data_IF_375038323124
#
_entry.id   IF_375038323124
#
_cell.length_a   1.000
_cell.length_b   1.000
_cell.length_c   1.000
_cell.angle_alpha   90.00
_cell.angle_beta   90.00
_cell.angle_gamma   90.00
#
_symmetry.space_group_name_H-M   'P 1'
#
loop_
_entity.id
_entity.type
_entity.pdbx_description
1 polymer ?
#
# COMPACT_ATOMS: atom_id res chain seq x y z
N UNK A 1 -50.30 -26.24 7.80
CA UNK A 1 -49.58 -27.57 8.44
C UNK A 1 -47.98 -26.25 8.25
N UNK A 2 -47.44 -26.33 8.84
CA UNK A 2 -46.46 -25.24 8.83
C UNK A 2 -46.02 -23.90 8.01
N UNK A 3 -45.17 -22.73 8.16
CA UNK A 3 -44.47 -22.39 9.64
C UNK A 3 -44.09 -21.09 9.53
N UNK A 4 -43.31 -20.86 10.63
CA UNK A 4 -43.63 -19.88 11.19
C UNK A 4 -41.95 -18.57 10.61
N UNK A 5 -42.00 -17.32 10.90
CA UNK A 5 -40.78 -15.94 11.18
C UNK A 5 -40.76 -15.46 9.44
N UNK A 6 -40.43 -14.26 9.84
CA UNK A 6 -39.63 -13.06 10.73
C UNK A 6 -39.79 -11.81 10.74
N UNK A 7 -40.07 -11.43 12.42
CA UNK A 7 -39.50 -9.68 12.25
C UNK A 7 -38.10 -9.51 12.05
N UNK A 8 -38.35 -8.24 11.06
CA UNK A 8 -36.68 -7.86 11.85
C UNK A 8 -36.78 -6.47 11.11
N UNK A 9 -37.10 -5.29 12.06
CA UNK A 9 -37.62 -3.67 11.97
C UNK A 9 -35.75 -3.23 11.97
N UNK A 10 -35.01 -3.63 10.65
CA UNK A 10 -33.82 -2.76 11.04
C UNK A 10 -33.68 -1.55 11.00
N UNK A 11 -33.95 -0.85 12.29
CA UNK A 11 -33.64 0.75 12.10
C UNK A 11 -32.59 1.46 12.21
N UNK A 12 -32.10 1.59 10.96
CA UNK A 12 -30.75 2.01 10.63
C UNK A 12 -30.13 3.50 11.46
N UNK A 13 -29.52 3.18 12.52
CA UNK A 13 -28.58 4.06 13.22
C UNK A 13 -27.70 4.90 12.66
N UNK A 14 -27.99 6.06 11.36
CA UNK A 14 -27.01 6.63 10.99
C UNK A 14 -26.44 7.38 12.29
N UNK A 15 -25.29 6.70 12.70
CA UNK A 15 -24.58 7.40 13.64
C UNK A 15 -23.10 8.38 12.38
N UNK A 16 -23.75 9.66 12.63
CA UNK A 16 -22.93 10.67 12.33
C UNK A 16 -21.62 10.43 13.05
N UNK A 17 -20.51 10.56 11.56
CA UNK A 17 -19.39 10.50 12.32
C UNK A 17 -18.88 11.78 13.37
N UNK A 18 -18.60 11.63 14.20
CA UNK A 18 -17.91 12.34 15.09
C UNK A 18 -16.48 13.10 14.45
N UNK A 19 -16.70 14.29 13.58
CA UNK A 19 -15.29 15.19 12.72
C UNK A 19 -14.75 15.21 14.62
N UNK A 20 -14.00 14.20 14.90
CA UNK A 20 -12.67 14.20 15.86
C UNK A 20 -11.91 15.73 14.77
N UNK A 21 -11.78 16.69 15.29
CA UNK A 21 -11.15 18.22 14.85
C UNK A 21 -9.79 17.70 15.12
N UNK A 22 -8.94 17.66 14.08
CA UNK A 22 -7.40 17.24 13.77
C UNK A 22 -6.67 18.34 14.80
N UNK A 23 -6.01 18.14 15.83
CA UNK A 23 -4.78 18.68 16.57
C UNK A 23 -4.50 19.57 15.84
N UNK A 24 -4.10 20.53 15.49
CA UNK A 24 -3.50 22.02 14.55
C UNK A 24 -2.19 21.06 14.13
N UNK A 25 -1.95 20.43 13.03
CA UNK A 25 -1.05 19.98 12.77
C UNK A 25 -0.03 21.30 12.17
N UNK A 26 1.33 20.85 13.21
CA UNK A 26 2.49 21.39 12.65
C UNK A 26 2.50 21.20 11.27
N UNK A 27 2.91 22.66 10.47
CA UNK A 27 2.95 22.94 9.10
C UNK A 27 4.25 22.14 8.54
N UNK A 28 5.45 22.22 9.57
CA UNK A 28 6.85 21.31 9.12
C UNK A 28 6.42 19.60 9.20
N UNK A 29 5.68 19.53 9.96
CA UNK A 29 5.25 18.01 10.25
C UNK A 29 4.16 17.34 9.18
N UNK A 30 3.98 18.00 8.50
CA UNK A 30 2.75 17.50 6.95
C UNK A 30 4.01 17.65 6.01
N UNK A 31 5.02 18.91 6.09
CA UNK A 31 5.85 18.65 4.90
C UNK A 31 6.94 17.76 5.09
N UNK A 32 7.20 17.12 6.38
CA UNK A 32 7.97 15.72 6.58
C UNK A 32 6.93 14.58 6.12
N UNK A 33 5.56 14.49 5.78
CA UNK A 33 5.16 13.45 5.50
C UNK A 33 5.10 12.97 3.83
N UNK A 34 5.51 14.02 3.06
CA UNK A 34 5.50 14.22 1.66
C UNK A 34 6.75 14.15 1.02
N UNK A 35 7.57 14.35 1.79
CA UNK A 35 9.24 13.39 1.31
C UNK A 35 10.07 12.44 1.94
N UNK A 36 9.52 12.01 2.74
CA UNK A 36 9.86 10.35 3.38
C UNK A 36 9.08 9.29 3.11
N UNK A 37 9.45 8.90 1.97
CA UNK A 37 9.26 7.48 0.86
C UNK A 37 10.46 7.07 1.27
N UNK A 38 11.10 6.12 1.54
CA UNK A 38 12.01 5.32 1.08
C UNK A 38 12.54 4.57 0.10
N UNK A 39 13.15 5.26 -1.00
CA UNK A 39 13.24 5.06 -2.06
C UNK A 39 13.97 3.13 -2.03
N UNK A 40 13.54 2.37 -1.50
CA UNK A 40 14.19 1.36 -2.15
C UNK A 40 14.37 0.57 -3.09
N UNK A 41 15.70 1.00 -3.55
CA UNK A 41 15.94 0.48 -4.69
C UNK A 41 17.71 -0.21 -4.51
N UNK A 42 17.61 -1.29 -5.18
CA UNK A 42 18.78 -2.23 -5.09
C UNK A 42 19.84 -2.38 -6.43
N UNK A 43 20.88 -2.57 -6.23
CA UNK A 43 21.87 -2.99 -7.33
C UNK A 43 21.80 -4.57 -7.32
N UNK A 44 21.29 -4.52 -8.65
CA UNK A 44 21.15 -5.91 -8.95
C UNK A 44 22.75 -6.48 -9.93
N UNK A 45 23.16 -7.65 -10.05
CA UNK A 45 24.08 -8.05 -10.62
C UNK A 45 23.56 -9.75 -11.22
N UNK A 46 22.91 -9.40 -12.58
CA UNK A 46 23.05 -10.72 -13.61
C UNK A 46 24.05 -11.37 -14.08
N UNK A 47 23.88 -13.22 -13.87
CA UNK A 47 24.51 -13.96 -14.77
C UNK A 47 25.17 -13.55 -16.03
N UNK A 48 24.78 -12.64 -17.10
CA UNK A 48 25.03 -12.43 -18.26
C UNK A 48 26.63 -11.25 -17.97
N UNK A 49 26.45 -10.56 -16.85
CA UNK A 49 27.33 -9.94 -16.40
C UNK A 49 27.26 -8.26 -16.56
N UNK A 50 26.21 -7.55 -16.80
CA UNK A 50 25.24 -6.75 -16.19
C UNK A 50 24.88 -6.25 -14.67
N UNK A 51 25.62 -5.38 -14.52
CA UNK A 51 24.78 -4.29 -12.74
C UNK A 51 23.72 -3.65 -13.51
N UNK A 52 22.52 -3.84 -12.34
CA UNK A 52 21.17 -2.46 -13.04
C UNK A 52 20.84 -2.24 -11.44
N UNK A 53 20.14 -0.86 -11.36
CA UNK A 53 19.34 -0.24 -10.73
C UNK A 53 17.95 -1.24 -10.62
N UNK A 54 17.03 -1.68 -9.85
CA UNK A 54 15.33 -2.11 -9.56
C UNK A 54 15.22 -1.72 -8.55
N UNK A 55 13.63 -1.93 -8.20
CA UNK A 55 13.03 -1.19 -6.80
C UNK A 55 13.32 -2.84 -6.19
N UNK A 56 13.58 -3.26 -4.43
CA UNK A 56 13.59 -4.10 -3.91
C UNK A 56 12.51 -5.37 -4.30
N UNK A 57 11.07 -4.72 -4.02
CA UNK A 57 10.34 -5.21 -3.89
C UNK A 57 9.80 -5.92 -5.55
N UNK A 58 10.62 -5.22 -6.53
CA UNK A 58 10.01 -5.81 -7.74
C UNK A 58 10.53 -6.75 -8.51
N UNK A 59 9.99 -8.07 -9.07
CA UNK A 59 10.50 -9.12 -9.11
C UNK A 59 10.59 -8.37 -11.23
N UNK A 60 11.91 -8.03 -11.09
CA UNK A 60 12.45 -7.24 -12.31
C UNK A 60 13.35 -8.26 -13.05
N UNK A 61 12.81 -8.31 -14.44
CA UNK A 61 13.61 -9.59 -15.59
C UNK A 61 14.86 -8.31 -15.66
N UNK A 62 15.94 -9.04 -16.02
CA UNK A 62 16.89 -8.16 -16.69
C UNK A 62 16.80 -6.94 -17.79
N UNK A 63 17.31 -6.05 -17.81
CA UNK A 63 16.87 -5.10 -18.74
C UNK A 63 17.72 -5.83 -20.08
N UNK A 64 19.35 -6.48 -20.00
CA UNK A 64 19.62 -7.15 -20.50
C UNK A 64 19.48 -8.18 -21.94
N UNK A 65 19.40 -9.46 -20.84
CA UNK A 65 19.11 -10.66 -21.06
C UNK A 65 17.49 -11.28 -21.12
N UNK A 66 17.01 -10.54 -20.08
CA UNK A 66 15.76 -10.84 -19.71
C UNK A 66 15.67 -11.94 -19.22
N UNK A 67 16.50 -11.94 -18.44
CA UNK A 67 16.26 -13.72 -17.37
C UNK A 67 16.09 -12.86 -15.86
N UNK A 68 15.30 -13.54 -15.42
CA UNK A 68 14.41 -13.14 -14.05
C UNK A 68 15.39 -14.01 -12.67
N UNK A 69 16.00 -13.01 -11.71
CA UNK A 69 16.86 -13.33 -10.95
C UNK A 69 15.89 -14.36 -10.21
N UNK A 70 16.11 -15.47 -9.62
CA UNK A 70 14.90 -16.79 -8.90
C UNK A 70 14.83 -16.47 -7.87
N UNK A 71 15.16 -15.25 -6.93
CA UNK A 71 15.02 -15.16 -5.47
C UNK A 71 13.50 -14.13 -5.27
#
# INVERSE_FOLDING_TARGET
MAATRLMDSATASRAFPVATSAPPGNVAAMRARDHDHPNDNALYSCVCGSSFTAPVAAATPCPHCGNGQPW
#
